data_IF_761296471398
#
_entry.id   IF_761296471398
#
_cell.length_a   1.000
_cell.length_b   1.000
_cell.length_c   1.000
_cell.angle_alpha   90.00
_cell.angle_beta   90.00
_cell.angle_gamma   90.00
#
_symmetry.space_group_name_H-M   'P 1'
#
loop_
_entity.id
_entity.type
_entity.pdbx_description
1 polymer ?
#
# COMPACT_ATOMS: atom_id res chain seq x y z
N UNK A 1 -52.80 -34.56 43.60
CA UNK A 1 -52.37 -32.86 42.62
C UNK A 1 -51.22 -32.94 42.69
N UNK A 2 -50.02 -32.81 41.69
CA UNK A 2 -49.37 -32.39 40.91
C UNK A 2 -49.00 -31.26 40.99
N UNK A 3 -47.43 -30.45 41.32
CA UNK A 3 -46.15 -30.90 40.45
C UNK A 3 -45.11 -30.23 40.80
N UNK A 4 -43.87 -30.98 40.36
CA UNK A 4 -42.92 -30.53 40.49
C UNK A 4 -42.05 -29.07 40.05
N UNK A 5 -40.91 -28.47 40.39
CA UNK A 5 -40.61 -27.15 40.27
C UNK A 5 -39.18 -27.02 40.35
N UNK A 6 -38.17 -27.98 40.30
CA UNK A 6 -36.95 -28.08 40.39
C UNK A 6 -36.21 -26.39 40.25
N UNK A 7 -35.99 -25.70 40.57
CA UNK A 7 -35.08 -24.46 40.60
C UNK A 7 -33.44 -25.51 40.03
N UNK A 8 -33.52 -25.10 38.61
CA UNK A 8 -32.19 -25.06 37.99
C UNK A 8 -31.31 -24.29 38.28
N UNK A 9 -30.38 -24.96 38.42
CA UNK A 9 -29.52 -24.01 38.41
C UNK A 9 -28.65 -23.29 36.55
N UNK A 10 -29.42 -21.85 36.74
CA UNK A 10 -28.69 -21.72 35.45
C UNK A 10 -27.56 -20.87 35.72
N UNK A 11 -25.92 -21.77 35.42
CA UNK A 11 -25.07 -21.14 35.74
C UNK A 11 -24.93 -19.95 34.44
N UNK A 12 -24.69 -19.36 34.65
CA UNK A 12 -24.08 -18.42 33.02
C UNK A 12 -23.10 -19.05 32.24
N UNK A 13 -22.76 -19.35 31.02
CA UNK A 13 -22.50 -20.22 30.71
C UNK A 13 -20.94 -18.99 30.54
N UNK A 14 -19.52 -19.07 31.15
CA UNK A 14 -18.41 -18.06 31.55
C UNK A 14 -18.25 -17.55 30.09
N UNK A 15 -17.74 -16.59 29.89
CA UNK A 15 -17.58 -16.20 28.36
C UNK A 15 -15.98 -16.69 28.29
N UNK A 16 -16.24 -17.21 27.13
CA UNK A 16 -15.12 -17.62 26.52
C UNK A 16 -14.03 -16.33 25.98
N UNK A 17 -13.05 -16.43 25.40
CA UNK A 17 -11.99 -15.39 26.08
C UNK A 17 -11.97 -14.34 24.77
N UNK A 18 -12.25 -13.29 24.87
CA UNK A 18 -12.51 -12.41 23.75
C UNK A 18 -10.41 -12.02 23.52
N UNK A 19 -9.58 -12.54 24.28
CA UNK A 19 -8.38 -12.72 23.42
C UNK A 19 -7.73 -13.36 22.97
N UNK A 20 -8.36 -14.56 23.09
CA UNK A 20 -7.86 -16.14 22.42
C UNK A 20 -8.53 -16.08 20.95
N UNK A 21 -9.77 -14.98 20.53
CA UNK A 21 -10.22 -14.77 19.00
C UNK A 21 -9.20 -13.73 18.46
N UNK A 22 -8.90 -13.41 19.52
CA UNK A 22 -7.67 -12.13 18.73
C UNK A 22 -5.86 -13.07 18.34
N UNK A 23 -5.56 -14.22 18.93
CA UNK A 23 -4.54 -14.77 19.01
C UNK A 23 -4.45 -15.35 17.81
N UNK A 24 -5.74 -15.90 17.38
CA UNK A 24 -6.45 -17.16 16.30
C UNK A 24 -6.37 -16.25 15.10
N UNK A 25 -6.93 -14.46 15.24
CA UNK A 25 -7.17 -14.45 13.61
C UNK A 25 -5.54 -13.81 13.74
N UNK A 26 -4.72 -13.00 14.27
CA UNK A 26 -3.19 -12.70 14.38
C UNK A 26 -2.33 -14.07 13.54
N UNK A 27 -2.43 -15.07 14.33
CA UNK A 27 -1.97 -16.46 13.58
C UNK A 27 -2.36 -16.46 12.13
N UNK A 28 -3.12 -16.37 11.88
CA UNK A 28 -3.93 -16.91 10.75
C UNK A 28 -3.64 -15.38 9.75
N UNK A 29 -3.03 -14.11 9.90
CA UNK A 29 -2.89 -13.49 9.07
C UNK A 29 -1.77 -13.50 9.07
N UNK A 30 -0.56 -13.90 9.74
CA UNK A 30 0.78 -14.43 10.03
C UNK A 30 1.07 -15.33 8.96
N UNK A 31 0.09 -16.39 8.57
CA UNK A 31 0.00 -17.37 8.06
C UNK A 31 -0.09 -16.78 6.72
N UNK A 32 -0.84 -16.38 6.33
CA UNK A 32 -1.61 -15.45 4.97
C UNK A 32 -0.04 -14.72 4.48
N UNK A 33 0.71 -13.99 5.48
CA UNK A 33 1.34 -13.20 4.94
C UNK A 33 2.59 -13.79 4.27
N UNK A 34 2.79 -15.07 4.70
CA UNK A 34 3.85 -16.41 4.51
C UNK A 34 3.51 -16.79 3.24
N UNK A 35 2.69 -16.53 2.66
CA UNK A 35 2.01 -17.59 1.35
C UNK A 35 2.76 -16.35 -0.10
N UNK A 36 2.34 -17.73 -1.02
CA UNK A 36 2.80 -16.75 -2.63
C UNK A 36 1.25 -16.07 -2.76
N UNK A 37 1.50 -15.09 -3.21
CA UNK A 37 0.68 -14.16 -3.75
C UNK A 37 -0.50 -14.78 -4.20
N UNK A 38 -0.33 -15.84 -5.18
CA UNK A 38 -1.22 -16.26 -6.34
C UNK A 38 -2.04 -17.47 -5.52
N UNK A 39 -1.71 -18.30 -4.09
CA UNK A 39 -1.99 -18.88 -3.16
C UNK A 39 -3.36 -18.55 -1.82
N UNK A 40 -3.40 -17.18 -1.53
CA UNK A 40 -4.24 -16.21 -0.59
C UNK A 40 -5.46 -16.13 -1.27
N UNK A 41 -6.34 -16.12 -0.23
CA UNK A 41 -7.58 -15.28 -0.64
C UNK A 41 -7.76 -14.46 -1.41
N UNK A 42 -8.90 -14.51 -2.40
CA UNK A 42 -8.42 -12.54 -3.11
C UNK A 42 -9.12 -11.78 -1.89
N UNK A 43 -9.60 -11.70 -1.21
CA UNK A 43 -10.09 -11.16 0.09
C UNK A 43 -9.00 -10.31 0.48
N UNK A 44 -7.74 -11.31 0.71
CA UNK A 44 -6.49 -11.18 1.79
C UNK A 44 -5.73 -9.91 0.66
N UNK A 45 -5.53 -8.88 1.02
CA UNK A 45 -4.66 -7.64 0.66
C UNK A 45 -3.74 -7.57 0.76
N UNK A 46 -2.21 -7.83 1.26
CA UNK A 46 -1.27 -8.12 1.71
C UNK A 46 -1.03 -6.01 1.93
N UNK A 47 -0.69 -5.43 3.06
CA UNK A 47 -0.69 -4.07 2.95
C UNK A 47 0.71 -3.72 2.70
N UNK A 48 1.75 -4.05 2.64
CA UNK A 48 3.22 -4.30 1.92
C UNK A 48 3.33 -4.31 0.49
N UNK A 49 2.31 -5.24 0.08
CA UNK A 49 2.64 -5.38 -1.24
C UNK A 49 1.79 -4.15 -1.95
N UNK A 50 0.44 -3.78 -1.13
CA UNK A 50 0.05 -2.74 -1.73
C UNK A 50 0.60 -1.01 -1.61
N UNK A 51 1.43 -1.16 -0.81
CA UNK A 51 2.27 -0.08 -0.60
C UNK A 51 3.37 0.01 -1.74
N UNK A 52 3.98 -1.23 -2.30
CA UNK A 52 5.01 -1.36 -2.98
C UNK A 52 4.28 -0.58 -4.39
N UNK A 53 2.97 -1.35 -4.72
CA UNK A 53 2.18 -0.62 -5.82
C UNK A 53 1.93 0.93 -5.98
N UNK A 54 1.97 1.60 -4.70
CA UNK A 54 1.38 2.57 -4.67
C UNK A 54 2.97 3.70 -4.99
N UNK A 55 4.13 2.99 -4.54
CA UNK A 55 5.50 3.46 -5.02
C UNK A 55 6.04 3.58 -6.48
N UNK A 56 5.13 2.00 -7.02
CA UNK A 56 5.75 1.59 -8.53
C UNK A 56 4.95 2.93 -9.65
N UNK A 57 6.21 2.93 -10.38
CA UNK A 57 5.67 3.65 -11.71
C UNK A 57 5.46 2.94 -12.84
N UNK A 58 3.93 3.36 -13.49
CA UNK A 58 2.75 2.86 -14.13
C UNK A 58 3.51 2.44 -15.72
N UNK A 59 4.42 3.26 -15.94
CA UNK A 59 4.84 3.01 -17.23
C UNK A 59 6.33 2.20 -17.28
N UNK A 60 7.01 1.90 -16.58
CA UNK A 60 8.38 1.48 -16.73
C UNK A 60 8.22 0.10 -15.12
N UNK A 61 6.87 -0.04 -14.75
CA UNK A 61 6.57 -1.37 -13.66
C UNK A 61 7.91 -1.26 -12.68
N UNK A 62 8.33 -0.64 -12.40
CA UNK A 62 9.67 -0.25 -11.41
C UNK A 62 9.46 0.79 -10.42
N UNK A 63 9.91 1.23 -9.38
CA UNK A 63 10.43 2.42 -8.36
C UNK A 63 10.27 3.56 -9.26
N UNK A 64 9.68 4.39 -8.52
CA UNK A 64 9.65 6.07 -9.14
C UNK A 64 11.41 6.12 -9.17
N UNK A 65 11.40 7.00 -10.33
CA UNK A 65 13.10 7.66 -10.50
C UNK A 65 12.63 9.17 -10.28
N UNK A 66 12.91 9.73 -10.33
CA UNK A 66 12.98 11.16 -9.62
C UNK A 66 11.47 11.37 -10.06
N UNK A 67 10.40 11.21 -9.69
CA UNK A 67 8.68 11.14 -9.56
C UNK A 67 8.29 12.85 -10.08
N UNK A 68 7.78 12.98 -11.26
CA UNK A 68 7.13 14.10 -12.06
C UNK A 68 6.06 14.43 -11.87
N UNK A 69 5.19 14.92 -11.58
CA UNK A 69 3.99 15.69 -11.48
C UNK A 69 2.96 16.36 -12.49
N UNK A 70 2.27 15.53 -13.28
CA UNK A 70 1.87 16.67 -14.16
C UNK A 70 0.64 17.79 -14.15
N UNK A 71 0.05 18.62 -14.54
CA UNK A 71 -1.30 19.11 -14.39
C UNK A 71 -2.41 18.72 -13.92
N UNK A 72 -2.61 17.54 -14.58
CA UNK A 72 -3.45 16.30 -13.74
C UNK A 72 -3.41 15.77 -12.45
N UNK A 73 -1.97 15.67 -11.62
CA UNK A 73 -2.03 15.50 -10.74
C UNK A 73 -1.63 13.79 -10.49
N UNK A 74 -1.46 13.48 -11.95
CA UNK A 74 -0.41 12.07 -12.01
C UNK A 74 0.79 12.33 -11.85
N UNK A 75 1.64 10.78 -11.63
CA UNK A 75 3.20 11.07 -11.09
C UNK A 75 3.62 10.20 -12.03
N UNK A 76 4.60 10.21 -12.64
CA UNK A 76 5.54 9.28 -13.24
C UNK A 76 6.95 9.93 -13.06
N UNK A 77 8.15 8.60 -13.29
CA UNK A 77 9.41 9.38 -13.76
C UNK A 77 9.32 9.78 -14.54
N UNK A 78 10.94 10.47 -14.35
CA UNK A 78 11.55 11.69 -15.15
C UNK A 78 11.72 10.82 -16.58
N UNK A 79 12.61 9.81 -16.68
CA UNK A 79 12.86 9.48 -17.63
C UNK A 79 11.68 8.63 -18.54
N UNK A 80 10.66 8.31 -17.51
CA UNK A 80 9.59 7.92 -18.17
C UNK A 80 8.63 9.23 -19.36
N UNK A 81 8.33 9.93 -18.68
CA UNK A 81 7.69 11.15 -19.21
C UNK A 81 8.78 11.73 -20.58
N UNK A 82 10.12 11.99 -20.38
CA UNK A 82 10.90 12.02 -21.34
C UNK A 82 10.54 11.05 -22.66
N UNK A 83 10.39 10.05 -22.40
CA UNK A 83 10.29 9.23 -23.31
C UNK A 83 8.51 9.06 -23.97
N UNK A 84 7.88 9.55 -23.43
CA UNK A 84 6.22 9.69 -23.66
C UNK A 84 6.15 11.10 -24.21
N UNK A 85 6.67 12.22 -23.77
CA UNK A 85 6.80 14.03 -24.49
C UNK A 85 7.52 13.74 -26.06
N UNK A 86 6.39 14.50 -26.93
CA UNK A 86 6.54 14.70 -28.08
C UNK A 86 7.04 16.09 -28.26
N UNK A 87 8.10 16.04 -28.09
CA UNK A 87 9.88 16.99 -28.74
C UNK A 87 9.18 18.07 -29.73
N UNK A 88 8.16 17.68 -30.68
CA UNK A 88 8.21 18.45 -31.90
C UNK A 88 6.89 19.58 -31.69
N UNK A 89 5.69 18.79 -30.75
CA UNK A 89 4.25 19.40 -30.55
C UNK A 89 4.90 20.46 -29.08
N UNK A 90 5.64 19.75 -28.49
CA UNK A 90 6.09 20.36 -27.04
C UNK A 90 4.78 20.09 -26.61
N UNK A 91 4.31 18.93 -26.29
CA UNK A 91 2.85 18.21 -25.60
C UNK A 91 3.29 16.77 -24.97
N UNK A 92 2.67 16.59 -24.09
CA UNK A 92 2.77 15.15 -22.97
C UNK A 92 1.05 15.00 -22.98
N UNK A 93 0.95 13.57 -23.25
CA UNK A 93 -0.26 13.02 -23.18
C UNK A 93 -0.12 12.19 -22.12
N UNK A 94 -0.81 12.02 -20.70
CA UNK A 94 -0.73 11.73 -19.59
C UNK A 94 -1.27 9.93 -20.01
N UNK A 95 -0.52 8.82 -19.53
CA UNK A 95 -0.84 7.60 -19.72
C UNK A 95 -1.76 6.76 -18.67
N UNK A 96 -1.96 7.56 -17.78
CA UNK A 96 -3.55 7.23 -17.23
C UNK A 96 -4.51 7.71 -17.59
N UNK A 97 -4.89 9.18 -17.16
CA UNK A 97 -5.89 10.14 -17.79
C UNK A 97 -6.12 10.53 -19.27
N UNK A 98 -5.37 10.22 -20.08
CA UNK A 98 -5.03 10.95 -21.35
C UNK A 98 -5.58 12.31 -21.82
N UNK A 99 -5.17 13.25 -20.20
CA UNK A 99 -5.04 14.25 -20.55
C UNK A 99 -3.91 15.03 -21.56
N UNK A 100 -4.37 16.00 -21.85
CA UNK A 100 -2.81 17.11 -22.78
C UNK A 100 -2.42 18.19 -22.08
N UNK A 101 -0.97 17.61 -22.00
CA UNK A 101 -0.11 18.88 -21.43
C UNK A 101 0.67 19.59 -22.03
N UNK A 102 0.83 20.59 -21.89
CA UNK A 102 1.93 21.51 -22.92
C UNK A 102 3.30 21.28 -21.73
N UNK A 103 4.59 21.06 -22.27
CA UNK A 103 5.89 21.07 -22.19
C UNK A 103 6.46 22.45 -21.96
N UNK A 104 6.84 22.83 -21.02
CA UNK A 104 7.72 24.54 -20.67
C UNK A 104 9.05 24.17 -21.24
N UNK A 105 9.33 25.27 -21.48
CA UNK A 105 10.60 25.42 -22.11
C UNK A 105 11.65 24.92 -21.98
N UNK A 106 12.09 24.30 -20.28
CA UNK A 106 12.93 23.68 -20.07
C UNK A 106 12.63 22.48 -20.40
N UNK A 107 11.47 21.85 -20.57
CA UNK A 107 11.10 20.29 -21.48
C UNK A 107 10.68 19.34 -20.10
N UNK A 108 10.57 18.63 -19.76
CA UNK A 108 9.45 17.64 -18.68
C UNK A 108 10.12 18.01 -17.60
N UNK A 109 11.39 18.14 -17.49
CA UNK A 109 12.19 18.30 -15.98
C UNK A 109 11.87 19.22 -15.41
N UNK A 110 11.45 20.17 -16.20
CA UNK A 110 10.55 21.94 -15.39
C UNK A 110 9.07 20.97 -14.82
N UNK A 111 8.55 19.80 -15.19
CA UNK A 111 7.28 19.59 -14.07
C UNK A 111 7.82 19.51 -12.34
N UNK A 112 6.50 19.76 -11.67
CA UNK A 112 7.02 19.57 -9.90
C UNK A 112 7.30 17.81 -9.74
N UNK A 113 8.55 18.34 -8.56
CA UNK A 113 8.75 17.06 -7.93
C UNK A 113 7.73 16.57 -7.24
N UNK A 114 7.41 15.69 -7.15
CA UNK A 114 6.33 14.81 -6.01
C UNK A 114 7.35 14.22 -4.84
N UNK A 115 7.79 15.20 -3.90
CA UNK A 115 8.46 15.13 -2.59
C UNK A 115 7.88 14.34 -2.02
N UNK A 116 6.72 14.06 -1.86
CA UNK A 116 6.06 13.46 -0.67
C UNK A 116 5.94 12.02 -0.97
N UNK A 117 6.02 11.31 -2.39
CA UNK A 117 6.18 10.37 -2.66
C UNK A 117 7.54 10.09 -2.82
N UNK A 118 8.47 10.71 -3.22
CA UNK A 118 10.31 10.75 -2.78
C UNK A 118 10.46 10.35 -1.44
N UNK A 119 9.51 11.08 -0.60
CA UNK A 119 9.84 10.89 0.77
C UNK A 119 9.63 9.52 1.30
N UNK A 120 8.01 8.46 0.92
CA UNK A 120 7.67 7.35 0.96
C UNK A 120 8.49 6.81 0.52
N UNK A 121 8.99 6.47 -0.51
CA UNK A 121 9.81 5.77 -1.78
C UNK A 121 11.64 6.06 -0.36
N UNK A 122 12.02 6.68 0.22
CA UNK A 122 13.05 6.90 1.33
C UNK A 122 12.72 5.92 2.23
N UNK A 123 11.62 6.00 3.01
CA UNK A 123 11.08 5.45 4.20
C UNK A 123 11.38 3.81 4.22
N UNK A 124 10.52 3.63 2.55
CA UNK A 124 10.25 2.10 2.35
C UNK A 124 11.88 1.77 1.78
N UNK A 125 12.72 2.32 1.22
CA UNK A 125 14.13 1.59 1.46
C UNK A 125 14.99 1.58 2.37
N UNK A 126 14.40 2.23 3.33
CA UNK A 126 15.23 1.96 4.65
C UNK A 126 14.62 0.97 5.37
N UNK A 127 13.26 0.32 5.16
CA UNK A 127 12.43 -0.33 5.63
C UNK A 127 12.99 -1.72 5.37
N UNK A 128 14.35 -2.10 4.98
CA UNK A 128 14.63 -2.94 4.75
C UNK A 128 14.71 -3.88 5.62
N UNK A 129 15.25 -5.24 6.00
CA UNK A 129 14.96 -6.45 6.99
C UNK A 129 15.31 -5.64 8.27
N UNK A 130 16.78 -4.71 8.58
CA UNK A 130 17.43 -4.78 9.66
C UNK A 130 16.48 -3.64 10.08
N UNK A 131 15.54 -2.99 9.24
CA UNK A 131 14.63 -1.97 10.26
C UNK A 131 13.18 -2.29 10.77
N UNK A 132 12.92 -3.81 10.08
CA UNK A 132 11.70 -4.07 10.84
C UNK A 132 11.59 -4.26 12.06
N UNK A 133 12.71 -4.71 12.39
CA UNK A 133 13.10 -5.20 13.69
C UNK A 133 13.30 -4.08 14.98
N UNK A 134 13.78 -2.92 13.97
CA UNK A 134 13.84 -1.69 15.02
C UNK A 134 12.26 -0.97 15.16
N UNK A 135 11.40 -0.90 13.99
CA UNK A 135 9.87 -0.53 13.84
C UNK A 135 9.27 -1.45 15.14
N UNK A 136 9.45 -2.39 14.62
CA UNK A 136 8.53 -3.51 15.40
C UNK A 136 8.88 -3.24 17.53
N UNK A 137 10.36 -2.95 17.93
CA UNK A 137 10.57 -2.91 18.79
C UNK A 137 9.75 -1.29 19.48
N UNK A 138 9.88 -0.10 18.42
CA UNK A 138 9.21 1.04 18.78
C UNK A 138 7.84 0.90 19.22
N UNK A 139 7.20 0.23 17.99
CA UNK A 139 5.71 0.16 18.12
C UNK A 139 5.60 -0.85 19.06
N UNK A 140 6.20 -1.14 19.85
CA UNK A 140 6.78 -2.34 21.10
C UNK A 140 6.29 -1.53 22.32
N UNK A 141 7.03 -0.63 22.44
CA UNK A 141 7.11 0.61 23.40
C UNK A 141 6.12 1.50 23.20
#
# INVERSE_FOLDING_TARGET
MLTEGGRAASGFPVGMDAGEETAEARAKVRHLMAQAPNTRPPEFVNPLEKIEQLLTCPICLDRYKQPKLLPCQHTFCYPCLESCADSLHRTLKCPECRAEHSIPYEGVKAFQSNYTLTGFLEIHLQATPDSAAEIEEYIRR
#
